data_IF_329249288647
#
_entry.id   IF_329249288647
#
_cell.length_a   1.000
_cell.length_b   1.000
_cell.length_c   1.000
_cell.angle_alpha   90.00
_cell.angle_beta   90.00
_cell.angle_gamma   90.00
#
_symmetry.space_group_name_H-M   'P 1'
#
loop_
_entity.id
_entity.type
_entity.pdbx_description
1 polymer ?
#
# COMPACT_ATOMS: atom_id res chain seq x y z
N UNK A 1 8.09 38.83 -66.41
CA UNK A 1 9.18 38.52 -65.29
C UNK A 1 8.95 38.95 -64.04
N UNK A 2 8.61 37.80 -62.95
CA UNK A 2 9.26 37.82 -61.90
C UNK A 2 8.69 37.06 -61.16
N UNK A 3 9.63 35.56 -61.15
CA UNK A 3 9.67 34.66 -60.29
C UNK A 3 10.14 34.84 -58.78
N UNK A 4 9.57 34.04 -58.06
CA UNK A 4 10.50 33.51 -56.83
C UNK A 4 9.97 34.50 -55.55
N UNK A 5 9.47 34.02 -54.52
CA UNK A 5 10.00 32.46 -53.68
C UNK A 5 8.89 32.36 -52.57
N UNK A 6 8.48 31.24 -52.56
CA UNK A 6 7.80 30.55 -51.37
C UNK A 6 8.67 29.64 -50.94
N UNK A 7 9.62 29.37 -50.17
CA UNK A 7 10.02 28.19 -49.23
C UNK A 7 10.43 28.78 -48.22
N UNK A 8 10.04 27.74 -47.13
CA UNK A 8 10.97 27.63 -45.98
C UNK A 8 9.81 28.54 -44.38
N UNK A 9 9.42 27.72 -44.36
CA UNK A 9 8.67 27.58 -42.74
C UNK A 9 8.16 26.21 -42.49
N UNK A 10 8.18 25.33 -42.21
CA UNK A 10 7.57 24.03 -41.94
C UNK A 10 8.99 22.84 -41.02
N UNK A 11 9.49 23.30 -39.97
CA UNK A 11 10.09 22.14 -39.36
C UNK A 11 10.62 22.92 -38.02
N UNK A 12 9.55 23.10 -37.19
CA UNK A 12 9.84 22.86 -35.72
C UNK A 12 8.65 22.73 -34.76
N UNK A 13 8.19 20.99 -35.32
CA UNK A 13 6.75 21.05 -34.48
C UNK A 13 6.96 19.67 -34.18
N UNK A 14 8.17 19.02 -33.84
CA UNK A 14 8.10 17.26 -33.83
C UNK A 14 8.73 16.90 -32.47
N UNK A 15 9.24 17.69 -31.78
CA UNK A 15 10.41 17.74 -30.36
C UNK A 15 9.50 17.26 -29.17
N UNK A 16 8.48 17.68 -29.02
CA UNK A 16 7.50 17.55 -27.89
C UNK A 16 7.01 16.72 -27.27
N UNK A 17 6.49 15.51 -28.00
CA UNK A 17 5.89 14.17 -27.97
C UNK A 17 6.68 13.12 -27.19
N UNK A 18 8.17 13.05 -27.04
CA UNK A 18 8.33 11.62 -26.93
C UNK A 18 8.98 11.83 -24.50
N UNK A 19 8.52 13.07 -24.32
CA UNK A 19 8.79 13.10 -22.90
C UNK A 19 7.46 11.98 -22.09
N UNK A 20 6.57 11.70 -22.34
CA UNK A 20 5.27 11.25 -22.05
C UNK A 20 5.08 9.75 -22.29
N UNK A 21 6.07 9.00 -22.83
CA UNK A 21 5.96 7.94 -23.42
C UNK A 21 6.78 6.57 -22.42
N UNK A 22 7.53 7.58 -21.90
CA UNK A 22 8.95 6.61 -20.93
C UNK A 22 7.66 6.58 -19.19
N UNK A 23 7.22 7.39 -19.38
CA UNK A 23 6.64 7.57 -17.56
C UNK A 23 5.52 6.14 -17.84
N UNK A 24 4.32 6.00 -18.78
CA UNK A 24 3.93 5.32 -19.09
C UNK A 24 4.31 3.50 -18.58
N UNK A 25 5.67 3.61 -18.98
CA UNK A 25 5.62 1.99 -18.82
C UNK A 25 6.55 1.53 -17.37
N UNK A 26 6.45 2.40 -16.65
CA UNK A 26 7.14 2.39 -15.01
C UNK A 26 5.93 1.43 -14.63
N UNK A 27 6.19 0.66 -13.58
CA UNK A 27 4.86 -0.27 -13.18
C UNK A 27 4.29 0.32 -11.38
N UNK A 28 3.35 0.65 -11.33
CA UNK A 28 3.03 1.14 -10.32
C UNK A 28 3.93 0.93 -8.94
N UNK A 29 4.89 0.22 -8.82
CA UNK A 29 5.87 -0.24 -7.75
C UNK A 29 7.02 0.75 -7.70
N UNK A 30 7.53 0.78 -8.88
CA UNK A 30 8.61 2.00 -9.72
C UNK A 30 7.84 3.36 -9.46
N UNK A 31 6.88 3.80 -9.91
CA UNK A 31 6.17 4.83 -9.53
C UNK A 31 6.37 5.42 -8.01
N UNK A 32 5.68 4.35 -7.34
CA UNK A 32 5.89 3.85 -5.62
C UNK A 32 6.93 4.68 -5.11
N UNK A 33 8.35 4.61 -6.00
CA UNK A 33 9.66 4.50 -5.33
C UNK A 33 10.03 3.38 -5.14
N UNK A 34 9.60 2.17 -5.26
CA UNK A 34 10.29 1.04 -5.22
C UNK A 34 10.20 0.31 -3.71
N UNK A 35 10.67 -0.61 -2.87
CA UNK A 35 10.36 -1.19 -1.95
C UNK A 35 10.50 -0.24 -0.86
N UNK A 36 11.68 0.46 -0.76
CA UNK A 36 12.16 1.24 0.46
C UNK A 36 11.34 2.46 0.39
N UNK A 37 10.82 2.71 -0.57
CA UNK A 37 9.60 4.19 -0.22
C UNK A 37 8.47 3.30 0.22
N UNK A 38 7.50 2.00 -0.06
CA UNK A 38 6.55 1.29 0.40
C UNK A 38 7.05 1.24 1.79
N UNK A 39 8.08 0.90 1.88
CA UNK A 39 8.51 0.20 3.58
C UNK A 39 8.30 1.65 4.41
N UNK A 40 8.67 2.67 4.16
CA UNK A 40 8.59 4.18 4.86
C UNK A 40 6.87 4.55 5.10
N UNK A 41 5.67 4.21 3.58
CA UNK A 41 4.67 4.75 3.95
C UNK A 41 3.92 3.34 4.68
N UNK A 42 4.31 2.07 4.59
CA UNK A 42 3.66 1.19 5.33
C UNK A 42 4.15 1.02 7.20
N UNK A 43 5.41 1.96 7.22
CA UNK A 43 5.68 2.01 8.74
C UNK A 43 4.50 2.93 9.68
N UNK A 44 5.00 4.38 8.71
CA UNK A 44 3.79 5.51 8.61
C UNK A 44 2.49 5.19 9.19
N UNK A 45 2.06 4.19 7.96
CA UNK A 45 0.46 3.34 8.21
C UNK A 45 0.47 2.76 9.40
N UNK A 46 1.42 2.26 9.64
CA UNK A 46 0.92 0.86 10.95
C UNK A 46 1.06 1.68 12.28
N UNK A 47 1.84 3.08 11.87
CA UNK A 47 1.93 4.04 13.38
C UNK A 47 0.95 4.54 13.62
N UNK A 48 -0.05 5.04 12.55
CA UNK A 48 -1.47 6.02 12.50
C UNK A 48 -2.48 4.89 12.85
N UNK A 49 -2.23 3.53 12.04
CA UNK A 49 -3.67 2.79 12.82
C UNK A 49 -3.09 2.25 13.78
N UNK A 50 -2.02 2.48 14.69
CA UNK A 50 -2.11 1.58 15.96
C UNK A 50 -2.55 3.30 16.87
N UNK A 51 -2.46 4.26 16.92
CA UNK A 51 -3.13 5.40 17.53
C UNK A 51 -4.31 5.67 17.12
N UNK A 52 -5.62 5.26 16.13
CA UNK A 52 -6.37 5.39 15.56
C UNK A 52 -7.24 4.20 16.63
N UNK A 53 -8.16 5.32 17.76
CA UNK A 53 -9.01 4.03 18.07
C UNK A 53 -10.26 3.82 17.62
N UNK A 54 -10.62 3.74 16.18
CA UNK A 54 -11.01 3.34 15.49
C UNK A 54 -11.32 1.80 15.37
N UNK A 55 -9.87 1.53 14.94
CA UNK A 55 -9.48 0.13 14.43
C UNK A 55 -8.63 -0.20 15.47
N UNK A 56 -7.72 -0.10 16.60
CA UNK A 56 -6.24 -0.37 16.53
C UNK A 56 -6.91 -1.26 18.00
N UNK A 57 -7.83 -1.90 18.43
CA UNK A 57 -7.95 -3.11 18.85
C UNK A 57 -8.53 -4.40 18.19
N UNK A 58 -8.20 -4.02 17.53
CA UNK A 58 -7.99 -4.92 16.37
C UNK A 58 -6.53 -5.87 15.98
N UNK A 59 -5.42 -5.13 16.13
CA UNK A 59 -3.98 -5.41 16.62
C UNK A 59 -3.82 -5.66 17.75
N UNK A 60 -4.67 -5.70 19.25
CA UNK A 60 -4.46 -5.69 20.53
C UNK A 60 -3.65 -7.20 20.44
N UNK A 61 -3.53 -8.35 19.72
CA UNK A 61 -3.09 -9.74 19.75
C UNK A 61 -1.74 -9.65 18.27
N UNK A 62 -1.97 -9.09 17.52
CA UNK A 62 -1.01 -9.14 16.27
C UNK A 62 0.42 -8.62 16.21
N UNK A 63 1.36 -9.64 15.61
CA UNK A 63 2.51 -8.92 15.74
C UNK A 63 2.64 -8.05 14.91
N UNK A 64 3.23 -7.01 15.40
CA UNK A 64 3.11 -5.68 14.29
C UNK A 64 4.27 -6.11 13.39
N UNK A 65 5.88 -6.10 13.71
CA UNK A 65 6.67 -6.95 13.01
C UNK A 65 6.47 -7.36 11.60
N UNK A 66 5.51 -8.51 11.66
CA UNK A 66 5.05 -8.97 10.63
C UNK A 66 4.03 -8.72 9.93
N UNK A 67 2.98 -7.76 10.70
CA UNK A 67 2.32 -7.06 9.54
C UNK A 67 2.91 -6.10 8.64
N UNK A 68 3.70 -5.42 9.43
CA UNK A 68 4.60 -4.54 8.24
C UNK A 68 5.25 -5.08 7.04
N UNK A 69 6.01 -6.26 7.81
CA UNK A 69 6.65 -7.26 6.64
C UNK A 69 5.78 -7.57 5.40
N UNK A 70 4.55 -7.92 5.77
CA UNK A 70 3.87 -8.24 5.01
C UNK A 70 3.06 -7.99 4.11
N UNK A 71 2.72 -6.75 4.65
CA UNK A 71 1.87 -5.33 4.00
C UNK A 71 3.04 -4.51 3.08
N UNK A 72 4.18 -4.83 3.32
CA UNK A 72 5.30 -4.38 2.64
C UNK A 72 5.28 -5.36 1.05
N UNK A 73 5.56 -6.90 1.39
CA UNK A 73 5.45 -7.44 0.46
C UNK A 73 4.34 -7.34 -0.03
N UNK A 74 3.14 -7.51 -0.09
CA UNK A 74 1.66 -7.69 -0.81
C UNK A 74 1.47 -6.56 -1.33
N UNK A 75 2.21 -5.03 -0.91
CA UNK A 75 1.99 -4.09 -1.46
C UNK A 75 3.13 -4.15 -2.90
N UNK A 76 4.19 -4.45 -2.54
CA UNK A 76 5.25 -4.90 -3.71
C UNK A 76 4.88 -5.23 -4.68
N UNK A 77 4.71 -6.85 -4.28
CA UNK A 77 3.89 -7.89 -5.34
C UNK A 77 3.15 -7.31 -6.44
N UNK A 78 2.06 -6.68 -4.98
CA UNK A 78 0.25 -6.27 -6.13
C UNK A 78 0.70 -5.34 -6.97
N UNK A 79 1.96 -4.37 -7.02
CA UNK A 79 1.90 -3.35 -7.41
C UNK A 79 3.56 -3.03 -8.73
N UNK A 80 3.47 -4.54 -9.28
CA UNK A 80 4.38 -5.45 -10.14
C UNK A 80 5.77 -4.73 -9.89
N UNK A 81 6.18 -4.88 -8.49
CA UNK A 81 7.23 -5.35 -7.79
C UNK A 81 8.03 -6.84 -8.08
N UNK A 82 9.26 -6.51 -7.78
CA UNK A 82 9.91 -8.58 -7.53
C UNK A 82 9.51 -8.94 -6.49
N UNK A 83 8.92 -8.43 -5.34
CA UNK A 83 8.48 -9.42 -4.30
C UNK A 83 7.44 -10.61 -4.79
N UNK A 84 7.32 -11.67 -3.83
CA UNK A 84 6.82 -12.45 -3.94
C UNK A 84 5.88 -12.60 -2.56
N UNK A 85 4.50 -12.73 -2.05
CA UNK A 85 3.63 -12.31 -1.37
C UNK A 85 3.60 -13.76 -0.68
N UNK A 86 3.88 -14.08 0.35
CA UNK A 86 4.04 -15.60 1.04
C UNK A 86 2.81 -15.12 2.41
N UNK A 87 2.31 -14.44 2.48
CA UNK A 87 1.61 -13.94 3.73
C UNK A 87 -0.05 -15.27 3.43
N UNK A 88 -0.95 -15.49 4.51
CA UNK A 88 -2.04 -15.48 4.24
C UNK A 88 -3.15 -14.74 2.99
N UNK A 89 -3.75 -15.23 2.44
CA UNK A 89 -5.22 -14.58 1.94
C UNK A 89 -5.82 -13.73 2.74
N UNK A 90 -6.39 -12.77 2.76
CA UNK A 90 -7.22 -12.27 3.46
C UNK A 90 -8.56 -12.50 4.32
N UNK A 91 -8.88 -13.15 3.41
CA UNK A 91 -9.52 -14.53 4.32
C UNK A 91 -9.77 -15.28 5.54
N UNK A 92 -8.34 -15.88 5.00
CA UNK A 92 -7.54 -16.62 6.11
C UNK A 92 -7.02 -15.56 7.61
N UNK A 93 -6.67 -14.79 7.01
CA UNK A 93 -5.84 -13.74 7.79
C UNK A 93 -6.13 -12.95 8.58
N UNK A 94 -7.90 -12.68 8.41
CA UNK A 94 -8.54 -11.45 8.75
C UNK A 94 -9.99 -12.44 9.87
N UNK A 95 -10.13 -14.08 9.64
CA UNK A 95 -11.28 -14.72 10.14
C UNK A 95 -11.06 -14.71 11.75
N UNK A 96 -12.78 -14.56 12.08
CA UNK A 96 -13.34 -14.42 13.10
C UNK A 96 -12.41 -13.35 14.02
N UNK A 97 -11.95 -11.99 12.74
CA UNK A 97 -11.48 -11.09 13.76
C UNK A 97 -12.61 -9.98 13.94
N UNK A 98 -13.93 -9.97 13.43
CA UNK A 98 -15.00 -9.61 13.94
C UNK A 98 -14.72 -8.23 13.06
N UNK A 99 -14.00 -8.09 11.73
CA UNK A 99 -14.16 -6.83 11.20
C UNK A 99 -15.25 -5.70 10.71
N UNK A 100 -15.59 -4.85 10.79
CA UNK A 100 -16.86 -3.85 10.65
C UNK A 100 -16.34 -3.62 9.08
N UNK A 101 -17.12 -2.80 8.33
CA UNK A 101 -17.06 -1.83 7.29
C UNK A 101 -16.86 -0.31 7.68
N UNK A 102 -17.56 -0.33 8.88
CA UNK A 102 -16.66 1.48 9.34
C UNK A 102 -15.14 1.34 10.04
N UNK A 103 -14.35 -0.12 10.37
CA UNK A 103 -13.15 -0.54 10.79
C UNK A 103 -12.61 -0.37 9.59
N UNK A 104 -13.10 -0.87 8.42
CA UNK A 104 -11.85 -1.26 7.48
C UNK A 104 -11.91 0.26 6.44
N UNK A 105 -13.04 1.01 6.49
CA UNK A 105 -12.79 2.31 5.85
C UNK A 105 -12.40 3.43 6.77
N UNK A 106 -11.90 2.99 7.79
CA UNK A 106 -11.15 3.97 8.80
C UNK A 106 -9.46 3.50 8.56
N UNK A 107 -9.27 2.16 8.35
CA UNK A 107 -8.23 1.32 7.88
C UNK A 107 -7.67 2.15 6.83
N UNK A 108 -8.31 1.99 6.00
CA UNK A 108 -8.41 3.03 4.04
C UNK A 108 -8.04 4.25 4.67
N UNK A 109 -8.57 5.27 5.27
CA UNK A 109 -8.35 6.51 5.45
C UNK A 109 -7.09 6.64 6.20
N UNK A 110 -6.82 5.66 7.06
CA UNK A 110 -5.23 6.00 7.50
C UNK A 110 -3.83 5.66 6.93
N UNK A 111 -4.29 4.69 5.80
CA UNK A 111 -3.55 4.36 4.65
C UNK A 111 -3.30 5.88 3.40
N UNK A 112 -4.54 6.54 4.00
CA UNK A 112 -4.41 7.44 2.64
C UNK A 112 -3.69 8.44 3.23
N UNK A 113 -3.96 8.87 4.87
CA UNK A 113 -2.85 9.46 5.72
C UNK A 113 -1.33 9.76 5.41
N UNK A 114 -0.99 8.37 5.21
CA UNK A 114 0.17 7.79 5.30
C UNK A 114 0.94 8.52 3.90
N UNK A 115 -0.02 7.88 3.04
CA UNK A 115 0.37 7.95 1.31
C UNK A 115 0.56 9.67 0.81
N UNK A 116 -0.30 10.41 1.94
CA UNK A 116 -0.20 12.50 1.67
C UNK A 116 0.66 12.32 2.29
N UNK A 117 1.21 11.65 3.60
CA UNK A 117 2.41 11.97 3.93
C UNK A 117 4.22 11.95 3.59
N UNK A 118 3.80 10.85 2.24
CA UNK A 118 4.98 10.95 1.65
C UNK A 118 5.03 11.57 0.27
N UNK A 119 4.00 12.43 0.02
CA UNK A 119 3.28 13.19 -1.34
C UNK A 119 3.51 12.04 -2.52
N UNK A 120 2.65 11.29 -2.36
CA UNK A 120 2.51 9.82 -3.25
C UNK A 120 1.38 10.61 -4.32
N UNK A 121 2.11 10.78 -5.30
CA UNK A 121 0.41 11.69 -6.41
C UNK A 121 -0.51 10.17 -6.57
N UNK A 122 -1.77 11.66 -6.72
CA UNK A 122 -3.41 11.58 -6.77
C UNK A 122 -2.89 9.95 -7.62
N UNK A 123 -2.91 9.85 -8.89
CA UNK A 123 -2.75 8.58 -8.97
C UNK A 123 -2.44 7.54 -8.87
N UNK A 124 -1.23 7.47 -8.30
CA UNK A 124 -0.50 6.32 -7.82
C UNK A 124 -1.76 5.93 -6.74
N UNK A 125 -2.00 6.81 -6.06
CA UNK A 125 -3.10 6.68 -4.56
C UNK A 125 -4.20 5.93 -5.14
N UNK A 126 -4.79 6.39 -5.85
CA UNK A 126 -5.94 5.81 -7.13
C UNK A 126 -5.85 4.65 -7.53
N UNK A 127 -4.89 4.15 -8.29
CA UNK A 127 -4.47 2.90 -8.79
C UNK A 127 -3.86 1.95 -7.29
N UNK A 128 -3.40 2.61 -6.33
CA UNK A 128 -3.11 1.37 -5.59
C UNK A 128 -4.69 0.92 -4.56
N UNK A 129 -4.92 2.27 -4.54
CA UNK A 129 -6.38 1.87 -3.78
C UNK A 129 -7.47 0.95 -4.79
N UNK A 130 -7.52 1.04 -6.03
CA UNK A 130 -8.31 0.23 -6.86
C UNK A 130 -7.43 -1.36 -6.85
N UNK A 131 -6.17 -1.82 -6.58
CA UNK A 131 -5.99 -2.74 -6.65
C UNK A 131 -6.18 -3.51 -5.10
N UNK A 132 -6.27 -2.49 -3.93
CA UNK A 132 -6.36 -3.25 -3.04
C UNK A 132 -7.78 -3.31 -2.18
N UNK A 133 -9.15 -2.76 -3.09
CA UNK A 133 -10.42 -2.59 -3.13
C UNK A 133 -11.27 -4.12 -2.70
N UNK A 134 -10.65 -4.69 -3.82
CA UNK A 134 -11.45 -5.52 -4.17
C UNK A 134 -11.22 -7.09 -2.45
N UNK A 135 -10.30 -6.47 -1.78
CA UNK A 135 -10.15 -7.03 -0.71
C UNK A 135 -11.06 -7.00 0.54
N UNK A 136 -11.76 -5.78 0.19
CA UNK A 136 -12.77 -5.53 1.23
C UNK A 136 -14.09 -7.21 1.78
N UNK A 137 -14.21 -7.37 0.51
CA UNK A 137 -15.04 -8.85 0.77
C UNK A 137 -14.33 -9.98 1.55
N UNK A 138 -13.67 -9.68 1.33
CA UNK A 138 -12.16 -10.71 1.87
C UNK A 138 -11.82 -10.77 3.39
N UNK A 139 -12.08 -9.46 3.92
CA UNK A 139 -11.93 -8.53 5.40
C UNK A 139 -12.86 -8.08 6.13
N UNK A 140 -14.35 -7.88 5.49
CA UNK A 140 -15.01 -7.42 6.23
C UNK A 140 -16.12 -8.82 6.54
N UNK A 141 -16.19 -9.10 7.77
CA UNK A 141 -16.83 -10.10 8.67
C UNK A 141 -18.35 -9.24 8.76
N UNK A 142 -18.55 -8.33 9.17
CA UNK A 142 -19.75 -7.49 9.99
C UNK A 142 -19.94 -6.14 9.18
N UNK A 143 -21.53 -6.25 8.65
CA UNK A 143 -22.06 -5.16 7.91
C UNK A 143 -22.37 -4.30 8.92
N UNK A 144 -21.64 -3.20 9.60
CA UNK A 144 -21.67 -2.23 10.10
C UNK A 144 -20.54 -1.35 10.13
N UNK A 145 -21.31 0.09 9.95
CA UNK A 145 -20.57 1.26 10.89
C UNK A 145 -19.64 1.45 11.84
N UNK A 146 -20.15 0.46 13.00
CA UNK A 146 -19.15 0.66 13.94
C UNK A 146 -17.72 0.79 13.76
N UNK A 147 -17.14 1.13 14.71
CA UNK A 147 -15.81 1.32 14.88
C UNK A 147 -15.12 0.85 16.73
N UNK A 148 -13.78 0.68 16.49
CA UNK A 148 -13.53 0.66 17.41
C UNK A 148 -14.16 -0.90 18.40
N UNK A 149 -14.60 -1.80 17.81
CA UNK A 149 -14.94 -2.97 18.32
C UNK A 149 -13.74 -3.89 19.49
N UNK A 150 -13.83 -4.41 19.81
CA UNK A 150 -13.03 -5.34 20.44
C UNK A 150 -12.57 -6.68 19.44
N UNK A 151 -11.71 -7.21 19.42
CA UNK A 151 -11.34 -9.02 19.53
C UNK A 151 -12.53 -9.54 19.91
N UNK A 152 -13.02 -10.47 18.96
CA UNK A 152 -14.10 -11.65 19.91
C UNK A 152 -13.16 -12.70 20.99
N UNK A 153 -13.53 -12.95 21.83
CA UNK A 153 -13.14 -13.71 22.98
C UNK A 153 -12.94 -14.78 22.83
N UNK A 154 -12.86 -15.00 21.77
CA UNK A 154 -12.39 -16.36 21.39
C UNK A 154 -11.67 -16.66 19.72
N UNK A 155 -11.22 -15.21 19.48
CA UNK A 155 -10.38 -14.82 18.35
C UNK A 155 -8.81 -15.51 19.09
N UNK A 156 -8.15 -16.37 17.75
CA UNK A 156 -6.92 -16.72 17.68
C UNK A 156 -5.84 -16.18 16.55
N UNK A 157 -5.37 -15.63 16.86
CA UNK A 157 -3.72 -14.91 15.51
C UNK A 157 -3.57 -16.09 14.60
N UNK A 158 -3.74 -15.89 13.46
CA UNK A 158 -3.27 -17.08 12.51
C UNK A 158 -1.92 -17.82 13.45
N UNK A 159 -1.38 -18.83 12.82
CA UNK A 159 -0.50 -19.15 13.40
C UNK A 159 0.70 -18.50 12.31
N UNK A 160 1.72 -18.67 13.03
CA UNK A 160 3.17 -18.03 12.39
C UNK A 160 3.07 -18.96 10.87
N UNK A 161 3.53 -17.77 9.68
CA UNK A 161 4.07 -18.78 8.50
C UNK A 161 4.79 -19.47 8.54
N UNK A 162 5.55 -20.59 7.99
CA UNK A 162 6.76 -21.73 7.94
C UNK A 162 7.66 -21.11 7.47
N UNK A 163 7.91 -19.67 7.74
CA UNK A 163 9.00 -19.43 7.08
C UNK A 163 10.21 -19.70 7.71
N UNK A 164 11.48 -20.48 6.83
CA UNK A 164 12.30 -20.83 7.59
C UNK A 164 13.63 -19.06 7.73
N UNK A 165 13.88 -18.72 8.66
CA UNK A 165 14.72 -17.86 9.66
C UNK A 165 13.79 -16.41 9.90
N UNK A 166 14.58 -16.28 11.62
CA UNK A 166 13.59 -14.95 11.99
C UNK A 166 14.48 -14.11 11.37
N UNK A 167 13.84 -12.98 11.37
CA UNK A 167 14.34 -11.70 10.43
C UNK A 167 14.92 -11.31 11.34
N UNK A 168 16.39 -11.08 11.78
CA UNK A 168 17.80 -10.90 12.11
C UNK A 168 17.59 -9.40 12.71
N UNK A 169 17.32 -8.80 13.82
CA UNK A 169 17.50 -8.04 14.90
C UNK A 169 17.91 -7.11 13.99
N UNK A 170 17.07 -5.65 13.51
CA UNK A 170 17.94 -4.61 12.81
C UNK A 170 18.11 -3.84 13.57
N UNK A 171 19.44 -3.52 14.29
CA UNK A 171 20.29 -2.71 15.34
C UNK A 171 19.92 -1.91 16.11
N UNK A 172 19.61 -2.34 17.85
CA UNK A 172 19.68 -1.08 18.35
C UNK A 172 21.01 -0.26 17.96
N UNK A 173 20.67 0.51 17.49
CA UNK A 173 22.22 1.89 16.95
C UNK A 173 22.17 2.27 18.88
N UNK A 174 22.95 2.09 19.20
CA UNK A 174 23.61 2.50 20.21
C UNK A 174 24.32 3.84 20.10
N UNK A 175 23.51 4.96 20.99
CA UNK A 175 23.90 6.23 21.51
C UNK A 175 25.09 6.16 22.10
N UNK A 176 26.17 6.54 21.85
CA UNK A 176 27.46 7.06 22.61
C UNK A 176 27.80 8.46 21.72
#
# INVERSE_FOLDING_TARGET
MRKMRVITAALCLSAVLLGNAVAQNKSLYERLGGKDAIKKVVDEFVTITAADPRVNKKFAKTNIDRVKFEVVEQICAATGGPCKYKGLDMKTAHKNMGVTEGEFNAFVENLVAALDKFNVGDNEKKELLAILAPMKSQIVEVKSQATGTPLPPNFKPAPPLKTGKPVANVGKGGHK
#
